data_IF_619411698167
#
_entry.id   IF_619411698167
#
_cell.length_a   1.000
_cell.length_b   1.000
_cell.length_c   1.000
_cell.angle_alpha   90.00
_cell.angle_beta   90.00
_cell.angle_gamma   90.00
#
_symmetry.space_group_name_H-M   'P 1'
#
loop_
_entity.id
_entity.type
_entity.pdbx_description
1 polymer ?
#
# COMPACT_ATOMS: atom_id res chain seq x y z
N UNK A 1 -14.07 14.11 -19.41
CA UNK A 1 -13.59 13.83 -18.49
C UNK A 1 -13.94 12.96 -17.08
N UNK A 2 -13.58 11.85 -16.92
CA UNK A 2 -13.88 11.09 -16.03
C UNK A 2 -13.65 11.49 -14.56
N UNK A 3 -14.93 11.68 -13.88
CA UNK A 3 -14.91 11.93 -12.55
C UNK A 3 -14.53 11.10 -11.53
N UNK A 4 -13.67 12.03 -10.65
CA UNK A 4 -13.02 10.59 -9.72
C UNK A 4 -13.27 9.83 -8.70
N UNK A 5 -12.78 8.81 -8.54
CA UNK A 5 -13.54 7.92 -7.50
C UNK A 5 -14.63 8.35 -6.72
N UNK A 6 -13.98 9.50 -5.85
CA UNK A 6 -14.41 9.83 -4.83
C UNK A 6 -13.96 11.40 -4.44
N UNK A 7 -14.38 12.13 -3.74
CA UNK A 7 -13.69 13.62 -3.64
C UNK A 7 -12.64 13.49 -2.87
N UNK A 8 -11.68 14.00 -3.66
CA UNK A 8 -10.36 13.77 -3.00
C UNK A 8 -9.20 14.88 -4.15
N UNK A 9 -8.20 15.70 -3.66
CA UNK A 9 -7.26 15.97 -4.53
C UNK A 9 -6.18 15.31 -4.48
N UNK A 10 -5.36 16.06 -5.50
CA UNK A 10 -4.15 16.02 -5.71
C UNK A 10 -3.11 15.79 -4.55
N UNK A 11 -3.36 17.39 -4.38
CA UNK A 11 -2.70 17.47 -2.70
C UNK A 11 -3.03 16.76 -1.58
N UNK A 12 -4.54 16.50 -1.60
CA UNK A 12 -5.33 15.71 -0.44
C UNK A 12 -3.97 14.28 -0.72
N UNK A 13 -3.67 13.65 -1.15
CA UNK A 13 -3.43 12.46 -1.78
C UNK A 13 -1.78 12.77 -1.33
N UNK A 14 -1.09 13.30 -1.49
CA UNK A 14 0.24 13.49 -1.45
C UNK A 14 0.40 13.92 -0.01
N UNK A 15 -0.53 14.26 0.26
CA UNK A 15 -0.43 14.84 2.28
C UNK A 15 -0.98 13.60 2.76
N UNK A 16 -1.39 12.68 2.37
CA UNK A 16 -2.18 11.64 3.41
C UNK A 16 -0.42 10.61 2.91
N UNK A 17 -0.30 10.40 1.73
CA UNK A 17 0.75 9.29 1.37
C UNK A 17 2.31 10.09 2.41
N UNK A 18 2.64 11.51 2.17
CA UNK A 18 3.80 11.84 3.43
C UNK A 18 3.58 11.27 4.70
N UNK A 19 2.22 11.54 5.46
CA UNK A 19 1.88 11.13 6.90
C UNK A 19 1.94 10.04 6.66
N UNK A 20 1.49 8.93 5.84
CA UNK A 20 1.87 7.60 6.05
C UNK A 20 2.73 7.28 6.32
N UNK A 21 3.77 7.55 5.19
CA UNK A 21 4.96 7.24 5.08
C UNK A 21 5.98 7.37 6.34
N UNK A 22 5.52 8.65 6.65
CA UNK A 22 6.16 9.18 8.26
C UNK A 22 6.29 8.47 8.88
N UNK A 23 4.46 7.42 9.13
CA UNK A 23 4.56 6.73 10.48
C UNK A 23 4.90 5.33 10.35
N UNK A 24 4.80 4.78 9.20
CA UNK A 24 5.36 3.44 8.53
C UNK A 24 6.79 3.55 9.07
N UNK A 25 7.35 4.97 8.61
CA UNK A 25 8.96 4.63 8.83
C UNK A 25 9.27 4.58 10.98
N UNK A 26 8.28 4.90 11.46
CA UNK A 26 8.58 4.56 12.99
C UNK A 26 8.08 3.18 13.19
N UNK A 27 7.11 2.76 12.93
CA UNK A 27 6.05 1.42 13.25
C UNK A 27 7.18 0.51 13.24
N UNK A 28 7.26 -0.21 14.47
CA UNK A 28 8.34 -1.22 15.06
C UNK A 28 8.36 -2.52 13.65
N UNK A 29 7.38 -3.04 13.20
CA UNK A 29 7.07 -4.43 12.49
C UNK A 29 7.23 -3.78 11.10
N UNK A 30 6.85 -2.38 11.10
CA UNK A 30 6.69 -2.08 9.33
C UNK A 30 7.91 -1.49 8.83
N UNK A 31 8.39 -0.46 9.60
CA UNK A 31 9.41 0.50 9.52
C UNK A 31 10.88 -0.51 8.73
N UNK A 32 11.22 -1.80 9.50
CA UNK A 32 12.63 -2.30 9.01
C UNK A 32 11.89 -3.02 7.81
N UNK A 33 11.03 -3.53 7.68
CA UNK A 33 10.69 -3.73 6.18
C UNK A 33 10.58 -2.93 5.24
N UNK A 34 10.20 -1.97 5.36
CA UNK A 34 10.62 -0.72 4.20
C UNK A 34 11.42 -0.46 4.07
N UNK A 35 12.50 -0.31 5.18
CA UNK A 35 13.83 0.19 5.00
C UNK A 35 14.90 -0.58 4.34
N UNK A 36 14.52 -1.81 4.51
CA UNK A 36 15.09 -2.94 3.57
C UNK A 36 14.85 -2.49 2.01
N UNK A 37 13.75 -2.53 1.51
CA UNK A 37 13.10 -2.46 0.36
C UNK A 37 13.64 -0.61 -0.31
N UNK A 38 13.52 0.43 0.26
CA UNK A 38 13.37 1.55 0.25
C UNK A 38 13.98 2.30 0.41
N UNK A 39 15.25 2.92 -0.31
CA UNK A 39 16.47 3.61 0.05
C UNK A 39 16.29 4.98 -0.24
N UNK A 40 15.68 5.27 -1.31
CA UNK A 40 15.26 6.58 -1.94
C UNK A 40 13.70 6.91 -1.57
N UNK A 41 13.41 7.25 0.35
CA UNK A 41 12.06 7.99 -0.13
C UNK A 41 10.94 8.76 -0.99
N UNK A 42 11.77 9.90 -1.22
CA UNK A 42 10.89 10.86 -1.62
C UNK A 42 10.67 9.92 -3.04
N UNK A 43 11.14 9.52 -3.77
CA UNK A 43 10.52 8.56 -5.28
C UNK A 43 10.02 7.76 -4.85
N UNK A 44 10.13 7.02 -3.66
CA UNK A 44 9.22 5.66 -2.96
C UNK A 44 7.62 6.35 -2.96
N UNK A 45 7.96 7.97 -2.28
CA UNK A 45 6.51 8.33 -1.87
C UNK A 45 6.06 8.92 -2.98
N UNK A 46 6.88 9.62 -3.63
CA UNK A 46 6.54 10.33 -5.26
C UNK A 46 5.62 9.01 -6.10
N UNK A 47 6.24 7.70 -6.12
CA UNK A 47 5.39 6.87 -6.58
C UNK A 47 4.05 6.18 -6.17
N UNK A 48 3.92 6.03 -4.77
CA UNK A 48 2.56 5.69 -4.35
C UNK A 48 1.93 6.98 -4.14
N UNK A 49 1.85 7.97 -4.41
CA UNK A 49 1.61 9.20 -4.79
C UNK A 49 1.07 9.04 -6.20
N UNK A 50 1.58 8.47 -7.16
CA UNK A 50 0.80 8.64 -8.68
C UNK A 50 0.57 7.18 -9.10
N UNK A 51 0.64 6.28 -8.00
CA UNK A 51 -0.41 5.09 -8.09
C UNK A 51 -1.62 5.49 -7.48
N UNK A 52 -2.20 6.43 -6.46
CA UNK A 52 -3.39 6.74 -6.16
C UNK A 52 -3.82 7.48 -7.03
N UNK A 53 -3.14 8.62 -7.69
CA UNK A 53 -3.80 9.59 -8.24
C UNK A 53 -4.31 8.26 -9.43
N UNK A 54 -3.70 7.78 -10.20
CA UNK A 54 -4.20 6.92 -11.35
C UNK A 54 -5.42 5.79 -10.97
N UNK A 55 -5.13 5.58 -9.45
CA UNK A 55 -6.11 4.52 -8.77
C UNK A 55 -7.39 5.54 -8.67
N UNK A 56 -7.64 6.57 -8.04
CA UNK A 56 -8.88 7.34 -7.59
C UNK A 56 -9.05 8.77 -8.93
N UNK A 57 -8.06 9.10 -9.20
CA UNK A 57 -8.30 10.66 -10.20
C UNK A 57 -8.08 10.37 -11.86
N UNK A 58 -8.22 8.68 -12.11
CA UNK A 58 -7.94 8.56 -13.26
C UNK A 58 -6.55 9.22 -13.95
N UNK A 59 -6.03 9.61 -13.37
CA UNK A 59 -4.12 10.48 -13.49
C UNK A 59 -3.43 9.18 -14.26
N UNK A 60 -3.19 9.73 -15.32
CA UNK A 60 -1.86 8.61 -16.02
C UNK A 60 -0.73 9.19 -15.31
N UNK A 61 0.31 8.04 -15.40
CA UNK A 61 1.97 8.13 -14.10
C UNK A 61 1.92 7.37 -13.56
N UNK A 62 1.41 6.48 -13.29
CA UNK A 62 1.17 4.95 -12.48
C UNK A 62 1.35 4.15 -13.91
N UNK A 63 2.71 3.06 -13.96
CA UNK A 63 3.05 1.74 -14.59
C UNK A 63 3.50 0.77 -13.81
N UNK A 64 3.38 0.78 -12.72
CA UNK A 64 3.89 -0.47 -12.15
C UNK A 64 3.14 -1.48 -11.71
N UNK A 65 3.33 -2.90 -11.40
CA UNK A 65 2.81 -4.17 -11.18
C UNK A 65 2.76 -3.88 -9.11
N UNK A 66 1.38 -3.49 -8.54
CA UNK A 66 1.93 -3.46 -6.95
C UNK A 66 1.66 -4.99 -7.02
N UNK A 67 1.11 -6.00 -7.13
CA UNK A 67 1.24 -7.27 -7.18
C UNK A 67 2.53 -8.29 -7.15
N UNK A 68 3.22 -8.02 -8.70
CA UNK A 68 4.51 -8.30 -8.63
C UNK A 68 5.30 -8.16 -6.96
N UNK A 69 5.73 -6.56 -7.35
CA UNK A 69 6.47 -6.14 -5.84
C UNK A 69 6.69 -6.46 -4.66
N UNK A 70 5.15 -7.12 -4.52
CA UNK A 70 4.50 -7.18 -3.09
C UNK A 70 5.12 -8.37 -2.97
N UNK A 71 4.81 -9.74 -3.58
CA UNK A 71 5.28 -10.88 -4.49
C UNK A 71 6.85 -10.78 -4.51
N UNK A 72 7.55 -10.38 -5.08
CA UNK A 72 9.03 -10.21 -5.26
C UNK A 72 10.00 -10.28 -3.93
N UNK A 73 9.19 -9.22 -3.22
CA UNK A 73 10.18 -8.47 -1.82
C UNK A 73 10.30 -10.03 -1.15
N UNK A 74 9.93 -11.16 -0.71
CA UNK A 74 10.51 -12.07 0.03
C UNK A 74 10.31 -11.41 1.07
N UNK A 75 9.87 -11.06 1.77
CA UNK A 75 10.05 -10.96 3.53
C UNK A 75 8.55 -9.94 3.81
N UNK A 76 7.90 -9.82 2.32
CA UNK A 76 6.50 -9.24 2.78
C UNK A 76 5.48 -10.05 3.16
N UNK A 77 4.65 -10.23 4.49
CA UNK A 77 4.02 -11.60 4.64
C UNK A 77 2.50 -10.80 5.05
N UNK A 78 1.85 -12.12 4.93
CA UNK A 78 -0.04 -11.48 4.77
C UNK A 78 0.17 -10.72 6.29
N UNK A 79 0.34 -11.22 7.61
CA UNK A 79 0.35 -10.51 9.04
C UNK A 79 0.44 -9.13 8.98
N UNK A 80 1.90 -8.35 7.99
CA UNK A 80 2.23 -7.49 7.22
C UNK A 80 0.55 -6.41 6.91
N UNK A 81 -0.16 -6.61 6.19
CA UNK A 81 -1.33 -6.07 5.78
C UNK A 81 -2.08 -5.43 6.78
N UNK A 82 -2.72 -6.38 7.85
CA UNK A 82 -3.13 -5.73 8.95
C UNK A 82 -2.91 -4.44 9.47
N UNK A 83 -1.19 -4.66 10.10
CA UNK A 83 -0.66 -3.12 10.93
C UNK A 83 -0.80 -2.37 9.18
N UNK A 84 -0.12 -2.55 8.40
CA UNK A 84 -0.33 -1.35 7.39
C UNK A 84 -1.47 -0.83 6.84
N UNK A 85 -2.72 -1.63 6.98
CA UNK A 85 -4.58 -0.98 6.64
C UNK A 85 -4.69 -0.41 8.13
N UNK A 86 -3.98 -0.33 9.29
CA UNK A 86 -4.80 0.41 10.17
C UNK A 86 -4.27 1.85 10.60
N UNK A 87 -2.93 1.89 10.16
CA UNK A 87 -2.03 2.51 10.16
C UNK A 87 -2.01 3.56 9.02
N UNK A 88 -3.41 2.96 7.79
CA UNK A 88 -3.52 3.46 6.66
C UNK A 88 -4.81 4.29 7.00
N UNK A 89 -5.89 3.40 7.61
CA UNK A 89 -6.74 4.59 8.01
C UNK A 89 -6.79 5.14 8.80
N UNK A 90 -6.05 5.45 10.04
CA UNK A 90 -5.48 6.35 11.17
C UNK A 90 -5.46 7.54 10.07
N UNK A 91 -4.55 7.56 9.17
CA UNK A 91 -4.22 8.45 8.42
C UNK A 91 -5.07 9.44 7.61
N UNK A 92 -5.74 8.53 7.15
CA UNK A 92 -6.60 8.69 6.16
C UNK A 92 -8.18 9.92 7.24
N UNK A 93 -8.61 9.11 8.53
CA UNK A 93 -9.29 9.94 9.52
C UNK A 93 -8.41 11.31 9.65
N UNK A 94 -7.47 11.22 9.73
CA UNK A 94 -6.71 12.82 9.86
C UNK A 94 -6.35 13.87 9.43
N UNK A 95 -6.87 13.20 7.90
CA UNK A 95 -6.20 14.29 6.95
C UNK A 95 -7.39 14.57 6.12
N UNK A 96 -8.21 13.41 5.91
CA UNK A 96 -9.28 13.51 5.04
C UNK A 96 -11.16 14.12 5.89
N UNK A 97 -12.17 14.79 5.20
CA UNK A 97 -13.20 14.54 5.34
C UNK A 97 -13.83 13.11 5.69
N UNK A 98 -14.96 12.61 6.63
CA UNK A 98 -14.95 11.30 7.07
C UNK A 98 -15.30 10.74 5.79
N UNK A 99 -16.34 11.29 4.66
CA UNK A 99 -16.46 10.55 3.52
C UNK A 99 -15.46 9.88 2.83
N UNK A 100 -14.26 10.64 2.39
CA UNK A 100 -13.19 10.70 1.58
C UNK A 100 -12.02 9.78 2.02
N UNK A 101 -12.24 9.85 3.48
CA UNK A 101 -11.73 8.73 4.39
C UNK A 101 -12.54 7.37 4.35
N UNK A 102 -13.73 7.20 4.36
CA UNK A 102 -14.03 5.73 4.40
C UNK A 102 -14.54 5.26 2.60
N UNK A 103 -14.07 6.29 2.11
CA UNK A 103 -14.30 5.71 0.60
C UNK A 103 -12.75 5.15 0.18
N UNK A 104 -11.85 5.72 0.65
CA UNK A 104 -10.22 5.54 0.25
C UNK A 104 -9.91 4.15 0.91
N UNK A 105 -10.65 4.14 2.43
CA UNK A 105 -10.43 2.95 3.40
C UNK A 105 -10.60 1.81 2.56
N UNK A 106 -12.41 1.96 2.28
CA UNK A 106 -12.81 0.67 1.35
C UNK A 106 -11.77 0.38 0.05
N UNK A 107 -11.26 0.70 -0.75
CA UNK A 107 -10.34 1.35 -1.80
C UNK A 107 -9.67 0.59 -1.83
N UNK A 108 -8.67 0.49 -0.38
CA UNK A 108 -7.30 -0.01 0.10
C UNK A 108 -7.68 -1.45 0.86
N UNK A 109 -8.68 -1.56 1.46
CA UNK A 109 -8.92 -2.42 2.05
C UNK A 109 -9.07 -3.72 0.64
N UNK A 110 -9.85 -3.54 0.07
CA UNK A 110 -10.23 -4.39 -1.25
C UNK A 110 -8.84 -4.93 -1.89
N UNK A 111 -7.54 -3.55 -2.30
CA UNK A 111 -6.40 -3.45 -3.03
C UNK A 111 -5.77 -4.64 -2.30
N UNK A 112 -5.48 -4.44 -0.63
CA UNK A 112 -4.98 -5.17 -0.05
C UNK A 112 -5.11 -6.74 0.30
N UNK A 113 -6.68 -7.18 0.09
CA UNK A 113 -6.85 -8.32 0.37
C UNK A 113 -6.74 -8.61 -0.86
N UNK A 114 -6.21 -8.21 -2.05
CA UNK A 114 -6.21 -8.95 -3.17
C UNK A 114 -4.12 -9.58 -3.45
N UNK A 115 -3.62 -8.31 -2.96
CA UNK A 115 -2.44 -8.55 -2.65
C UNK A 115 -2.01 -9.36 -1.67
N UNK A 116 -2.53 -9.39 -0.26
CA UNK A 116 -2.41 -10.37 1.26
C UNK A 116 -2.44 -12.03 0.10
N UNK A 117 -3.28 -12.37 -0.28
CA UNK A 117 -3.63 -13.42 -0.78
C UNK A 117 -2.73 -13.48 -1.82
N UNK A 118 -2.31 -13.02 -2.97
CA UNK A 118 -1.15 -13.42 -3.62
C UNK A 118 0.13 -13.96 -3.01
N UNK A 119 0.50 -12.83 -2.09
CA UNK A 119 1.81 -13.19 -0.87
C UNK A 119 1.67 -14.26 -0.16
N UNK A 120 0.12 -14.93 -0.04
CA UNK A 120 0.07 -16.46 0.18
C UNK A 120 0.05 -17.72 -0.53
N UNK A 121 -0.52 -17.27 -1.65
CA UNK A 121 -0.76 -18.37 -2.56
C UNK A 121 0.67 -18.72 -2.83
N UNK A 122 1.79 -17.82 -3.00
CA UNK A 122 3.27 -17.74 -3.39
C UNK A 122 4.10 -18.36 -2.41
N UNK A 123 3.67 -18.15 -0.84
CA UNK A 123 4.41 -18.63 0.33
C UNK A 123 4.15 -20.37 -0.17
N UNK A 124 2.88 -20.77 -0.41
CA UNK A 124 2.43 -22.53 -0.40
C UNK A 124 2.99 -22.52 -1.39
N UNK A 125 3.04 -22.17 -2.39
CA UNK A 125 3.74 -22.84 -3.83
C UNK A 125 5.00 -22.59 -3.22
N UNK A 126 6.19 -22.48 -2.66
CA UNK A 126 7.43 -22.65 -2.70
C UNK A 126 7.69 -23.68 -1.46
N UNK A 127 7.84 -25.08 -2.11
CA UNK A 127 8.22 -26.53 -1.60
C UNK A 127 9.70 -26.62 -1.11
N UNK A 128 9.48 -26.65 0.52
CA UNK A 128 10.93 -26.91 1.33
C UNK A 128 11.34 -28.70 0.32
N UNK A 129 12.81 -28.50 0.23
CA UNK A 129 12.53 -30.30 -0.63
C UNK A 129 12.06 -31.30 0.46
N UNK A 130 11.28 -32.21 -0.63
CA UNK A 130 10.33 -33.01 0.72
C UNK A 130 11.26 -33.86 1.62
N UNK A 131 10.67 -33.92 2.33
CA UNK A 131 11.41 -34.68 3.88
C UNK A 131 10.78 -36.26 3.31
N UNK A 132 11.43 -36.88 2.88
CA UNK A 132 10.99 -38.12 2.80
C UNK A 132 11.33 -38.86 4.40
N UNK A 133 10.14 -39.41 5.05
CA UNK A 133 10.26 -40.22 6.06
C UNK A 133 9.09 -41.52 5.39
#
# INVERSE_FOLDING_TARGET
MIPPRFDVTPEQIDRVVATFYAAVRRHEVLGPIFAAHVTDWPEHEAKIARFWRNAILYERGYDGNPMQVHMRAGDVKAQHFAPWLMLFDETLRRILPPEAARAWSALAHRIGAGLRMGVEDLRERRPGPPVLR
#
